data_IF_776438189447
#
_entry.id   IF_776438189447
#
_cell.length_a   1.000
_cell.length_b   1.000
_cell.length_c   1.000
_cell.angle_alpha   90.00
_cell.angle_beta   90.00
_cell.angle_gamma   90.00
#
_symmetry.space_group_name_H-M   'P 1'
#
loop_
_entity.id
_entity.type
_entity.pdbx_description
1 polymer ?
#
# COMPACT_ATOMS: atom_id res chain seq x y z
N UNK A 1 4.59 -19.12 -4.79
CA UNK A 1 3.53 -18.41 -5.31
C UNK A 1 2.63 -18.07 -4.11
N UNK A 2 2.20 -16.84 -4.44
CA UNK A 2 0.59 -16.41 -3.44
C UNK A 2 -0.69 -17.13 -4.01
N UNK A 3 -0.92 -17.79 -3.14
CA UNK A 3 -2.30 -18.27 -3.27
C UNK A 3 -3.13 -16.96 -3.76
N UNK A 4 -4.25 -17.19 -4.73
CA UNK A 4 -5.85 -16.81 -4.24
C UNK A 4 -6.08 -16.45 -3.38
N UNK A 5 -6.57 -15.42 -2.09
CA UNK A 5 -7.40 -15.67 -1.00
C UNK A 5 -8.78 -16.17 -1.57
N UNK A 6 -9.41 -17.27 -0.02
CA UNK A 6 -10.75 -17.54 -0.60
C UNK A 6 -11.89 -16.39 -0.41
N UNK A 7 -11.35 -15.05 0.44
CA UNK A 7 -12.54 -13.90 0.69
C UNK A 7 -11.55 -12.90 0.50
N UNK A 8 -12.05 -11.60 0.11
CA UNK A 8 -11.75 -10.62 0.34
C UNK A 8 -10.34 -10.08 -0.12
N UNK A 9 -9.42 -9.74 0.81
CA UNK A 9 -7.86 -8.84 0.07
C UNK A 9 -6.96 -9.67 1.40
N UNK A 10 -5.95 -9.88 0.23
CA UNK A 10 -5.05 -10.79 0.70
C UNK A 10 -3.47 -9.68 0.34
N UNK A 11 -2.44 -9.33 1.62
CA UNK A 11 -1.76 -8.82 1.12
C UNK A 11 -0.52 -10.14 1.27
N UNK A 12 0.41 -10.30 0.22
CA UNK A 12 0.90 -11.69 0.10
C UNK A 12 2.83 -10.88 0.07
N UNK A 13 3.85 -11.30 0.95
CA UNK A 13 4.72 -11.01 0.57
C UNK A 13 5.47 -11.96 -0.43
N UNK A 14 5.56 -11.46 -1.26
CA UNK A 14 6.60 -12.13 -2.37
C UNK A 14 7.25 -11.16 -3.21
N UNK A 15 8.23 -11.75 -4.33
CA UNK A 15 9.03 -11.05 -4.42
C UNK A 15 8.53 -10.21 -5.77
N UNK A 16 8.08 -9.01 -6.12
CA UNK A 16 7.66 -8.29 -6.93
C UNK A 16 8.37 -7.15 -7.91
N UNK A 17 8.61 -7.46 -9.03
CA UNK A 17 9.00 -6.49 -10.19
C UNK A 17 8.53 -5.49 -9.94
N UNK A 18 9.87 -4.41 -10.19
CA UNK A 18 9.46 -3.03 -9.75
C UNK A 18 8.20 -2.45 -10.88
N UNK A 19 8.04 -3.24 -12.30
CA UNK A 19 7.73 -2.57 -13.19
C UNK A 19 6.11 -3.44 -13.48
N UNK A 20 6.06 -4.45 -12.27
CA UNK A 20 4.89 -5.50 -12.57
C UNK A 20 3.54 -4.79 -12.64
N UNK A 21 2.36 -4.74 -13.85
CA UNK A 21 1.44 -4.26 -13.77
C UNK A 21 0.17 -4.81 -12.60
N UNK A 22 0.52 -5.71 -12.10
CA UNK A 22 -0.31 -6.55 -10.95
C UNK A 22 -0.34 -5.52 -9.47
N UNK A 23 -1.58 -5.72 -9.18
CA UNK A 23 -1.62 -4.60 -7.58
C UNK A 23 -1.09 -5.54 -6.62
N UNK A 24 -0.28 -4.02 -6.04
CA UNK A 24 0.97 -4.19 -5.07
C UNK A 24 0.84 -3.23 -4.16
N UNK A 25 1.54 -3.82 -2.53
CA UNK A 25 1.42 -2.82 -1.23
C UNK A 25 2.99 -2.64 -1.00
N UNK A 26 2.95 -1.59 -0.32
CA UNK A 26 4.08 -1.52 0.77
C UNK A 26 3.59 -1.25 1.78
N UNK A 27 4.57 -1.76 2.64
CA UNK A 27 4.26 -1.47 4.06
C UNK A 27 5.90 -0.92 4.52
N UNK A 28 5.34 0.45 5.43
CA UNK A 28 6.47 0.95 6.25
C UNK A 28 6.15 1.25 7.26
N UNK A 29 7.06 0.82 8.74
CA UNK A 29 6.89 1.32 9.71
C UNK A 29 7.35 2.23 10.53
N UNK A 30 6.57 2.77 11.25
CA UNK A 30 7.10 4.48 11.89
C UNK A 30 8.01 4.92 12.14
N UNK A 31 8.78 3.73 12.98
CA UNK A 31 10.01 3.97 13.18
C UNK A 31 11.06 3.12 12.30
N UNK A 32 10.29 2.44 11.27
CA UNK A 32 11.51 2.67 9.95
C UNK A 32 12.56 3.40 9.27
N UNK A 33 13.14 3.51 9.52
CA UNK A 33 14.48 5.03 9.11
C UNK A 33 15.60 4.36 8.02
N UNK A 34 15.22 2.59 7.48
CA UNK A 34 16.27 2.01 6.99
C UNK A 34 15.29 1.30 5.57
N UNK A 35 16.05 1.44 4.54
CA UNK A 35 15.09 -0.30 3.51
C UNK A 35 14.63 -1.51 3.91
N UNK A 36 14.97 -1.70 5.44
CA UNK A 36 15.51 -2.63 5.74
C UNK A 36 13.80 -2.73 6.83
N UNK A 37 13.01 -2.05 7.05
CA UNK A 37 11.64 -1.90 7.68
C UNK A 37 10.66 -1.52 6.52
N UNK A 38 11.13 -1.56 5.08
CA UNK A 38 9.96 -1.07 3.81
C UNK A 38 9.73 -2.78 3.65
N UNK A 39 8.60 -3.11 3.95
CA UNK A 39 7.75 -4.55 3.17
C UNK A 39 7.09 -4.10 2.00
N UNK A 40 7.70 -5.15 0.95
CA UNK A 40 6.44 -5.13 -0.19
C UNK A 40 6.15 -6.12 -0.55
N UNK A 41 4.89 -6.13 -1.74
CA UNK A 41 4.08 -7.26 -1.78
C UNK A 41 3.10 -7.32 -2.54
N UNK A 42 2.27 -8.46 -2.51
CA UNK A 42 1.00 -8.96 -3.95
C UNK A 42 0.11 -8.37 -2.73
N UNK A 43 -0.37 -7.41 -3.51
CA UNK A 43 -1.72 -7.34 -3.05
C UNK A 43 -3.11 -8.14 -4.11
N UNK A 44 -3.49 -9.43 -3.70
CA UNK A 44 -4.53 -9.88 -4.13
C UNK A 44 -5.72 -9.93 -3.59
N UNK A 45 -6.52 -9.44 -4.48
CA UNK A 45 -7.85 -8.89 -4.44
C UNK A 45 -8.85 -9.64 -5.31
N UNK A 46 -9.88 -10.54 -4.47
CA UNK A 46 -11.06 -11.70 -4.74
C UNK A 46 -12.23 -10.04 -5.48
N UNK A 47 -12.74 -9.35 -6.84
CA UNK A 47 -13.53 -8.97 -7.23
C UNK A 47 -13.97 -7.43 -6.39
N UNK A 48 -13.53 -6.61 -7.14
CA UNK A 48 -13.83 -5.27 -6.69
C UNK A 48 -14.58 -4.34 -7.86
N UNK A 49 -15.13 -3.54 -7.73
CA UNK A 49 -15.54 -2.76 -8.87
C UNK A 49 -14.91 -1.52 -8.95
N UNK A 50 -14.33 -1.29 -10.40
CA UNK A 50 -13.68 -0.81 -10.55
C UNK A 50 -13.60 1.53 -10.66
N UNK A 51 -13.84 1.32 -9.26
CA UNK A 51 -14.38 2.80 -8.24
C UNK A 51 -13.44 2.78 -7.69
N UNK A 52 -12.70 3.79 -7.41
CA UNK A 52 -10.93 3.90 -6.44
C UNK A 52 -11.71 4.22 -5.02
N UNK A 53 -12.90 5.35 -4.75
CA UNK A 53 -13.74 5.82 -3.20
C UNK A 53 -14.16 3.72 -2.30
N UNK A 54 -14.84 3.41 -3.46
CA UNK A 54 -15.31 2.01 -2.82
C UNK A 54 -14.29 1.10 -2.97
N UNK A 55 -13.23 1.21 -3.96
CA UNK A 55 -12.34 0.00 -3.25
C UNK A 55 -11.71 0.66 -1.99
N UNK A 56 -11.31 1.79 -1.52
CA UNK A 56 -10.99 1.90 -0.47
C UNK A 56 -11.48 2.26 0.74
N UNK A 57 -12.55 2.52 0.36
CA UNK A 57 -13.54 2.31 2.25
C UNK A 57 -13.64 0.92 2.42
N UNK A 58 -13.76 -0.21 1.41
CA UNK A 58 -13.47 -1.60 1.15
C UNK A 58 -12.30 -2.31 2.01
N UNK A 59 -11.12 -2.00 1.64
CA UNK A 59 -9.75 -1.77 2.06
C UNK A 59 -9.52 -1.89 3.70
N UNK A 60 -10.15 -0.49 3.88
CA UNK A 60 -10.15 0.46 5.12
C UNK A 60 -11.06 -0.68 5.90
N UNK A 61 -11.94 -0.97 5.65
CA UNK A 61 -13.20 -1.78 6.53
C UNK A 61 -12.30 -3.18 6.71
N UNK A 62 -12.24 -4.39 5.85
CA UNK A 62 -11.48 -5.39 5.90
C UNK A 62 -10.07 -4.87 6.27
N UNK A 63 -9.32 -4.21 6.54
CA UNK A 63 -7.82 -4.21 7.58
C UNK A 63 -8.38 -4.21 8.76
N UNK A 64 -9.26 -2.87 9.32
CA UNK A 64 -9.60 -2.96 10.65
C UNK A 64 -10.82 -3.62 11.27
N UNK A 65 -11.09 -4.77 10.42
CA UNK A 65 -11.64 -5.82 11.28
C UNK A 65 -11.11 -7.52 11.56
N UNK A 66 -9.96 -7.11 10.34
CA UNK A 66 -9.19 -8.57 10.80
C UNK A 66 -7.68 -8.39 10.13
N UNK A 67 -6.70 -9.27 10.47
CA UNK A 67 -5.06 -8.98 9.54
C UNK A 67 -5.75 -9.57 8.49
N UNK A 68 -5.11 -9.04 7.30
CA UNK A 68 -5.41 -9.14 5.55
C UNK A 68 -3.91 -9.66 5.17
N UNK A 69 -2.37 -10.00 6.04
CA UNK A 69 -1.14 -10.64 5.71
C UNK A 69 -1.20 -11.54 5.64
N UNK A 70 -0.56 -12.19 4.67
CA UNK A 70 0.05 -13.64 4.87
C UNK A 70 1.26 -13.97 5.83
N UNK A 71 1.85 -13.38 6.60
CA UNK A 71 2.48 -13.28 7.99
C UNK A 71 1.93 -12.46 8.70
N UNK A 72 2.80 -12.74 10.36
CA UNK A 72 2.62 -12.47 11.68
C UNK A 72 2.86 -11.00 11.33
N UNK A 73 1.55 -10.06 11.68
CA UNK A 73 2.00 -8.35 11.20
C UNK A 73 0.93 -7.86 12.64
N UNK A 74 1.92 -6.82 13.49
CA UNK A 74 0.89 -6.49 14.31
C UNK A 74 0.45 -5.02 13.90
N UNK A 75 0.22 -4.72 13.63
CA UNK A 75 -0.49 -2.89 13.29
C UNK A 75 0.49 -2.44 14.29
N UNK A 76 1.19 -0.92 14.39
CA UNK A 76 1.90 -0.09 14.79
C UNK A 76 1.15 1.69 15.18
N UNK A 77 1.40 2.16 15.74
CA UNK A 77 0.69 3.51 15.83
C UNK A 77 1.84 4.25 14.45
N UNK A 78 1.18 4.92 13.39
CA UNK A 78 2.50 5.70 12.38
C UNK A 78 3.12 4.68 10.88
N UNK A 79 1.92 3.19 11.28
CA UNK A 79 2.77 2.95 10.06
C UNK A 79 1.95 3.34 8.94
N UNK A 80 2.68 3.40 7.84
CA UNK A 80 2.50 3.36 6.56
C UNK A 80 2.11 2.22 5.91
N UNK A 81 0.55 2.21 4.88
CA UNK A 81 0.50 1.10 3.99
C UNK A 81 -0.19 1.64 2.76
N UNK A 82 0.88 1.46 1.73
CA UNK A 82 0.69 2.06 0.26
C UNK A 82 -0.35 1.00 -0.43
N UNK A 83 -1.15 1.13 -1.13
CA UNK A 83 -1.44 -0.08 -1.95
C UNK A 83 -1.75 0.37 -3.12
N UNK A 84 -1.13 0.26 -4.41
CA UNK A 84 -1.35 0.34 -5.69
C UNK A 84 -2.14 -0.35 -6.68
N UNK A 85 -3.80 -0.21 -7.03
CA UNK A 85 -4.15 -1.24 -7.69
C UNK A 85 -3.88 -1.12 -9.23
N UNK A 86 -3.64 -2.15 -9.46
CA UNK A 86 -3.03 -2.89 -10.67
C UNK A 86 -3.40 -2.14 -12.03
N UNK A 87 -2.08 -2.32 -13.03
CA UNK A 87 -2.00 -1.22 -14.16
C UNK A 87 -3.82 -1.66 -14.94
N UNK A 88 -4.61 -0.47 -15.82
CA UNK A 88 -5.88 -0.56 -16.34
C UNK A 88 -6.55 0.36 -15.13
N UNK A 89 -6.40 0.53 -14.03
CA UNK A 89 -6.90 1.70 -12.72
C UNK A 89 -6.37 2.72 -12.95
N UNK A 90 -7.27 3.48 -13.52
CA UNK A 90 -7.40 5.11 -13.28
C UNK A 90 -6.65 5.75 -12.18
N UNK A 91 -6.13 4.81 -10.73
CA UNK A 91 -6.45 5.56 -9.76
C UNK A 91 -5.20 5.89 -8.78
N UNK A 92 -4.97 6.49 -8.06
CA UNK A 92 -3.71 6.84 -7.41
C UNK A 92 -3.51 5.66 -6.24
N UNK A 93 -2.22 5.87 -6.24
CA UNK A 93 -2.18 4.89 -4.56
C UNK A 93 -2.57 5.28 -3.35
N UNK A 94 -3.43 4.83 -2.69
CA UNK A 94 -3.93 4.33 -1.62
C UNK A 94 -3.04 4.10 -0.70
N UNK A 95 -3.08 5.51 -0.16
CA UNK A 95 -2.55 5.46 1.19
C UNK A 95 -3.27 5.69 2.47
N UNK A 96 -2.59 5.01 3.24
CA UNK A 96 -3.06 4.36 5.02
C UNK A 96 -2.07 4.76 5.76
N UNK A 97 -2.86 5.13 6.90
CA UNK A 97 -1.57 5.10 8.10
C UNK A 97 -2.72 4.45 9.23
N UNK A 98 -2.01 3.77 10.05
CA UNK A 98 -2.10 3.04 11.01
C UNK A 98 -2.66 4.26 12.24
N UNK A 99 -3.54 5.12 12.83
CA UNK A 99 -3.52 6.05 13.84
C UNK A 99 -4.75 5.38 14.70
N UNK A 100 -4.73 5.59 15.78
CA UNK A 100 -5.55 5.76 16.90
C UNK A 100 -6.23 4.12 16.77
N UNK A 101 -5.31 2.84 17.36
CA UNK A 101 -6.09 1.93 16.34
C UNK A 101 -6.59 1.08 15.34
N UNK A 102 -6.40 2.01 14.23
CA UNK A 102 -7.36 1.61 13.04
C UNK A 102 -6.36 2.18 12.46
N UNK A 103 -6.62 1.59 10.70
CA UNK A 103 -6.19 2.19 9.58
C UNK A 103 -7.21 3.31 9.42
N UNK A 104 -6.20 3.89 8.72
CA UNK A 104 -7.46 5.49 7.82
C UNK A 104 -6.57 5.72 6.81
N UNK A 105 -7.83 6.47 6.01
CA UNK A 105 -6.99 6.90 4.73
C UNK A 105 -5.88 8.30 5.05
N UNK A 106 -5.09 8.53 4.64
CA UNK A 106 -4.55 9.75 4.76
C UNK A 106 -5.22 10.99 3.49
N UNK A 107 -6.11 12.04 3.88
CA UNK A 107 -6.92 12.49 3.35
C UNK A 107 -6.07 12.83 1.94
N UNK A 108 -6.31 12.63 0.71
CA UNK A 108 -6.14 13.02 -0.66
C UNK A 108 -6.00 14.88 -0.99
N UNK A 109 -6.21 15.57 0.11
CA UNK A 109 -6.77 16.86 0.46
C UNK A 109 -5.48 17.82 0.70
N UNK A 110 -4.03 17.04 0.00
CA UNK A 110 -2.86 17.91 0.48
C UNK A 110 -1.22 17.57 -0.67
N UNK A 111 -1.62 18.32 -1.92
CA UNK A 111 -0.12 18.77 -2.04
C UNK A 111 0.81 17.48 -2.29
N UNK A 112 1.13 16.67 -1.63
CA UNK A 112 2.04 15.74 -1.77
C UNK A 112 2.76 15.04 -2.55
N UNK A 113 2.40 15.15 -3.85
CA UNK A 113 2.80 14.96 -5.51
C UNK A 113 4.29 15.98 -5.00
N UNK A 114 4.69 16.59 -4.02
CA UNK A 114 5.87 17.31 -3.66
C UNK A 114 6.80 16.61 -3.23
N UNK A 115 6.91 15.48 -2.21
CA UNK A 115 7.86 14.66 -1.31
C UNK A 115 8.35 14.10 -2.31
N UNK A 116 9.77 14.84 -3.23
CA UNK A 116 10.51 14.31 -4.10
C UNK A 116 11.14 13.08 -3.11
N UNK A 117 11.18 11.95 -3.13
CA UNK A 117 12.27 10.65 -3.02
C UNK A 117 13.41 11.14 -3.71
N UNK A 118 13.78 11.69 -2.88
CA UNK A 118 15.69 11.86 -2.81
C UNK A 118 16.40 11.03 -2.75
N UNK A 119 15.92 9.56 -3.45
CA UNK A 119 17.07 8.95 -3.85
C UNK A 119 18.53 9.49 -4.46
N UNK A 120 19.38 9.13 -3.17
CA UNK A 120 20.57 9.52 -3.24
C UNK A 120 21.00 9.78 -4.56
N UNK A 121 22.13 10.52 -4.83
CA UNK A 121 22.55 11.02 -6.19
C UNK A 121 22.34 10.65 -7.75
N UNK A 122 22.14 11.88 -8.40
CA UNK A 122 22.30 12.20 -9.26
C UNK A 122 21.43 13.77 -9.81
N UNK A 123 22.71 14.97 -10.20
CA UNK A 123 22.42 16.18 -10.41
C UNK A 123 21.38 15.84 -11.84
N UNK A 124 20.64 16.35 -12.03
CA UNK A 124 20.23 17.03 -13.17
C UNK A 124 20.09 17.71 -13.64
N UNK A 125 20.13 18.81 -14.51
CA UNK A 125 20.10 20.14 -15.12
C UNK A 125 18.86 19.94 -15.84
N UNK A 126 18.31 21.11 -15.43
CA UNK A 126 17.42 21.88 -16.38
C UNK A 126 17.26 21.65 -17.48
N UNK A 127 16.81 21.49 -18.74
CA UNK A 127 15.82 22.01 -19.65
C UNK A 127 14.57 22.32 -19.76
#
# INVERSE_FOLDING_TARGET
MCDTPSHGILFCRCAVPADDPRPQWTLRRYHGHDWADLEIGRCLQLHYPAQTQDFADQLIAALNNAPQFDFDYTPAEGDVLNVKPGAGSLHNIIELEFTAGQWRQQNQDSSHLNRKLTIGSGVIKQL
#
